data_IF_228600474460
#
_entry.id   IF_228600474460
#
_cell.length_a   1.000
_cell.length_b   1.000
_cell.length_c   1.000
_cell.angle_alpha   90.00
_cell.angle_beta   90.00
_cell.angle_gamma   90.00
#
_symmetry.space_group_name_H-M   'P 1'
#
loop_
_entity.id
_entity.type
_entity.pdbx_description
1 polymer ?
#
# COMPACT_ATOMS: atom_id res chain seq x y z
N UNK A 1 -10.93 -2.96 17.57
CA UNK A 1 -10.31 -4.21 17.33
C UNK A 1 -11.44 -4.92 17.78
N UNK A 2 -12.03 -6.14 16.70
CA UNK A 2 -12.60 -7.06 16.75
C UNK A 2 -12.40 -8.48 16.88
N UNK A 3 -12.51 -9.02 18.04
CA UNK A 3 -12.22 -10.65 18.17
C UNK A 3 -13.30 -11.17 17.94
N UNK A 4 -13.11 -12.59 17.16
CA UNK A 4 -13.91 -13.83 16.49
C UNK A 4 -13.20 -14.78 17.13
N UNK A 5 -14.35 -16.05 18.17
CA UNK A 5 -13.74 -17.12 18.77
C UNK A 5 -14.36 -18.34 17.47
N UNK A 6 -14.06 -17.73 15.81
CA UNK A 6 -14.31 -18.49 14.90
C UNK A 6 -13.10 -18.27 13.81
N UNK A 7 -12.65 -19.03 12.98
CA UNK A 7 -11.88 -18.83 11.61
C UNK A 7 -12.67 -17.82 10.51
N UNK A 8 -12.59 -16.78 10.17
CA UNK A 8 -13.40 -15.66 9.84
C UNK A 8 -12.21 -15.62 7.99
N UNK A 9 -12.37 -14.44 7.26
CA UNK A 9 -12.00 -13.94 6.15
C UNK A 9 -10.21 -13.67 6.58
N UNK A 10 -10.17 -12.71 7.93
CA UNK A 10 -8.88 -12.17 8.29
C UNK A 10 -7.98 -13.95 8.08
N UNK A 11 -8.59 -15.24 8.88
CA UNK A 11 -7.66 -16.25 8.43
C UNK A 11 -7.11 -16.70 7.52
N UNK A 12 -8.36 -16.43 6.66
CA UNK A 12 -7.88 -16.98 5.47
C UNK A 12 -7.09 -16.08 4.31
N UNK A 13 -6.53 -14.42 4.63
CA UNK A 13 -5.67 -14.11 4.55
C UNK A 13 -4.50 -13.98 5.74
N UNK A 14 -4.48 -14.25 6.61
CA UNK A 14 -3.48 -14.71 7.25
C UNK A 14 -3.11 -15.65 6.80
N UNK A 15 -3.64 -16.83 6.55
CA UNK A 15 -3.15 -18.30 5.68
C UNK A 15 -2.29 -18.18 4.46
N UNK A 16 -3.04 -16.79 3.22
CA UNK A 16 -1.80 -17.02 2.62
C UNK A 16 -1.05 -16.09 2.68
N UNK A 17 -0.87 -14.72 4.16
CA UNK A 17 0.37 -13.98 4.10
C UNK A 17 1.74 -14.77 4.72
N UNK A 18 1.21 -15.98 5.55
CA UNK A 18 2.15 -16.75 5.90
C UNK A 18 2.51 -17.99 5.17
N UNK A 19 1.49 -18.75 4.60
CA UNK A 19 2.12 -19.76 4.14
C UNK A 19 1.41 -20.92 4.86
N UNK A 20 0.92 -20.76 6.51
CA UNK A 20 0.56 -21.63 7.36
C UNK A 20 -1.10 -21.51 7.21
N UNK A 21 -1.29 -23.10 6.53
CA UNK A 21 -3.13 -23.83 6.48
C UNK A 21 -3.81 -23.37 7.78
N UNK A 22 -4.02 -22.20 8.53
CA UNK A 22 -4.89 -22.01 9.66
C UNK A 22 -6.22 -23.18 9.44
N UNK A 23 -7.12 -23.50 8.31
CA UNK A 23 -8.51 -23.59 8.23
C UNK A 23 -8.25 -25.03 8.28
N UNK A 24 -6.99 -25.72 8.02
CA UNK A 24 -6.59 -27.20 8.09
C UNK A 24 -6.27 -27.80 9.45
N UNK A 25 -5.40 -27.44 9.69
CA UNK A 25 -4.52 -27.40 11.34
C UNK A 25 -5.91 -26.89 12.03
N UNK A 26 -6.85 -26.48 12.28
CA UNK A 26 -7.85 -26.24 13.43
C UNK A 26 -8.99 -27.24 12.89
N UNK A 27 -9.29 -27.85 11.63
CA UNK A 27 -10.26 -28.77 11.62
C UNK A 27 -9.36 -30.36 12.13
N UNK A 28 -8.60 -30.14 11.86
CA UNK A 28 -7.43 -31.37 12.49
C UNK A 28 -7.52 -31.47 14.01
N UNK A 29 -7.10 -30.12 14.56
CA UNK A 29 -7.38 -29.89 16.19
C UNK A 29 -8.11 -30.76 16.41
N UNK A 30 -9.38 -30.06 16.16
CA UNK A 30 -10.84 -30.53 16.14
C UNK A 30 -11.17 -31.34 16.49
N UNK A 31 -11.07 -32.36 15.80
CA UNK A 31 -10.68 -33.77 15.50
C UNK A 31 -9.87 -34.79 16.46
N UNK A 32 -9.11 -34.29 17.26
CA UNK A 32 -8.54 -34.40 18.31
C UNK A 32 -6.95 -35.04 18.25
N UNK A 33 -6.16 -34.42 17.04
CA UNK A 33 -4.64 -34.65 16.67
C UNK A 33 -3.94 -33.75 17.31
N UNK A 34 -3.03 -34.23 17.76
CA UNK A 34 -2.09 -33.22 18.45
C UNK A 34 -1.35 -32.26 17.58
N UNK A 35 -0.92 -31.22 17.64
CA UNK A 35 0.07 -30.03 16.67
C UNK A 35 0.99 -30.56 16.31
N UNK A 36 1.81 -31.44 16.81
CA UNK A 36 3.10 -32.27 17.05
C UNK A 36 3.12 -32.73 15.98
N UNK A 37 1.82 -33.75 16.10
CA UNK A 37 1.77 -34.57 14.86
C UNK A 37 1.53 -34.50 13.63
N UNK A 38 1.36 -33.04 13.31
CA UNK A 38 0.71 -32.22 11.45
C UNK A 38 1.91 -31.70 11.16
N UNK A 39 1.49 -32.35 9.94
CA UNK A 39 2.82 -31.21 9.12
C UNK A 39 1.27 -30.52 8.44
N UNK A 40 2.71 -29.38 7.79
CA UNK A 40 2.09 -28.08 6.90
C UNK A 40 1.77 -28.68 5.78
N UNK A 41 0.47 -28.62 5.20
CA UNK A 41 -0.32 -28.87 4.19
C UNK A 41 0.23 -27.85 2.90
N UNK A 42 0.81 -27.17 3.13
CA UNK A 42 0.90 -26.14 1.85
C UNK A 42 2.72 -27.05 1.23
N UNK A 43 3.36 -26.24 2.52
CA UNK A 43 4.86 -26.43 2.32
C UNK A 43 5.22 -28.02 2.56
N UNK A 44 4.63 -28.76 2.66
CA UNK A 44 4.93 -30.55 2.73
C UNK A 44 5.93 -31.50 3.66
N UNK A 45 6.78 -30.17 3.98
CA UNK A 45 8.21 -30.51 4.33
C UNK A 45 8.39 -29.77 5.86
N UNK A 46 7.75 -28.74 6.35
CA UNK A 46 7.71 -28.48 7.49
C UNK A 46 6.55 -28.78 8.60
N UNK A 47 7.04 -28.74 10.43
CA UNK A 47 5.57 -29.45 10.67
C UNK A 47 4.69 -28.12 10.87
N UNK A 48 3.58 -28.31 11.24
CA UNK A 48 2.66 -27.45 11.71
C UNK A 48 3.01 -26.56 13.04
N UNK A 49 3.68 -27.55 13.83
CA UNK A 49 4.15 -26.92 14.97
C UNK A 49 5.45 -25.79 14.57
N UNK A 50 5.67 -25.20 13.84
CA UNK A 50 6.51 -24.17 13.26
C UNK A 50 5.51 -23.27 13.30
N UNK A 51 6.70 -22.22 13.91
CA UNK A 51 5.91 -20.10 13.79
C UNK A 51 6.22 -20.14 12.70
N UNK A 52 5.95 -19.43 11.47
CA UNK A 52 6.38 -18.79 10.15
C UNK A 52 6.75 -17.72 10.15
N UNK A 53 8.53 -17.75 9.83
CA UNK A 53 9.41 -16.64 9.73
C UNK A 53 9.25 -15.80 8.44
N UNK A 54 8.78 -14.72 8.94
CA UNK A 54 8.75 -13.83 7.15
C UNK A 54 9.75 -12.79 7.03
N UNK A 55 10.20 -13.20 5.86
CA UNK A 55 11.51 -11.81 5.32
C UNK A 55 10.51 -10.53 4.53
N UNK A 56 9.08 -10.33 4.43
CA UNK A 56 8.38 -9.19 3.70
C UNK A 56 7.19 -9.07 4.05
N UNK A 57 6.67 -8.08 3.56
CA UNK A 57 5.58 -6.94 4.37
C UNK A 57 4.32 -7.55 3.60
N UNK A 58 3.26 -6.95 3.93
CA UNK A 58 1.93 -7.65 3.45
C UNK A 58 1.42 -6.97 3.86
N UNK A 59 0.48 -5.83 3.12
CA UNK A 59 -0.02 -4.59 3.33
C UNK A 59 -1.49 -5.48 2.79
N UNK A 60 -2.72 -5.47 3.89
CA UNK A 60 -4.14 -5.37 3.53
C UNK A 60 -4.79 -3.91 3.48
N UNK A 61 -5.14 -3.66 2.32
CA UNK A 61 -6.18 -2.85 2.36
C UNK A 61 -7.72 -2.68 1.55
N UNK A 62 -8.56 -2.12 2.58
CA UNK A 62 -9.97 -1.93 2.02
C UNK A 62 -10.26 -1.26 0.70
N UNK A 63 -11.41 -2.08 0.05
CA UNK A 63 -11.83 -1.35 -1.05
C UNK A 63 -13.32 -0.60 -0.40
N UNK A 64 -13.41 0.66 -0.77
CA UNK A 64 -14.86 1.50 -0.05
C UNK A 64 -15.27 1.95 -1.73
N UNK A 65 -16.76 1.81 -1.93
CA UNK A 65 -16.82 2.52 -3.39
C UNK A 65 -18.33 2.66 -2.45
N UNK A 66 -18.08 3.82 -1.35
CA UNK A 66 -18.73 4.70 -0.85
C UNK A 66 -19.11 6.16 -1.51
N UNK A 67 -18.89 6.36 -2.64
CA UNK A 67 -18.74 7.11 -3.94
C UNK A 67 -20.16 6.78 -4.74
N UNK A 68 -20.58 5.62 -4.42
CA UNK A 68 -21.77 5.01 -5.48
C UNK A 68 -23.17 5.34 -4.95
N UNK A 69 -23.07 5.23 -3.52
CA UNK A 69 -24.26 5.73 -2.28
C UNK A 69 -24.07 7.02 -1.96
N UNK A 70 -25.61 6.73 -2.80
CA UNK A 70 -26.12 8.64 -2.14
C UNK A 70 -26.67 8.62 -0.74
N UNK A 71 -25.98 9.84 -0.11
CA UNK A 71 -26.51 9.51 1.26
C UNK A 71 -25.87 8.85 2.26
N UNK A 72 -24.38 8.36 1.52
CA UNK A 72 -23.99 7.18 2.89
C UNK A 72 -23.10 8.26 3.39
N UNK A 73 -22.80 7.68 5.09
CA UNK A 73 -21.88 8.33 5.64
C UNK A 73 -20.10 7.99 5.27
N UNK A 74 -19.67 8.39 4.97
CA UNK A 74 -18.21 8.50 4.92
C UNK A 74 -17.03 8.18 5.96
N UNK A 75 -17.56 8.77 7.27
CA UNK A 75 -16.40 8.49 7.74
C UNK A 75 -16.37 7.00 8.37
N UNK A 76 -15.18 6.09 8.74
CA UNK A 76 -14.79 5.07 8.72
C UNK A 76 -14.73 5.06 10.51
N UNK A 77 -15.71 4.36 10.75
CA UNK A 77 -16.06 3.71 12.19
C UNK A 77 -16.28 2.11 12.34
N UNK A 78 -16.89 1.64 13.44
CA UNK A 78 -16.64 0.19 13.91
C UNK A 78 -17.50 -0.45 12.74
N UNK A 79 -18.72 0.27 12.38
CA UNK A 79 -19.74 -0.89 11.06
C UNK A 79 -18.43 -1.40 9.85
N UNK A 80 -18.80 -2.03 9.14
CA UNK A 80 -18.56 -2.87 8.64
C UNK A 80 -18.79 -1.99 6.78
N UNK A 81 -17.81 -0.83 6.34
CA UNK A 81 -18.34 -0.10 4.82
C UNK A 81 -17.63 -0.96 3.67
N UNK A 82 -16.73 -1.81 4.10
CA UNK A 82 -15.84 -2.08 2.88
C UNK A 82 -16.25 -2.75 2.23
N UNK A 83 -16.59 -2.83 0.49
CA UNK A 83 -17.04 -4.09 -0.41
C UNK A 83 -16.07 -5.16 -0.60
N UNK A 84 -14.66 -5.03 -0.38
CA UNK A 84 -13.69 -6.05 -0.72
C UNK A 84 -12.61 -5.21 -0.05
N UNK A 85 -11.38 -6.21 -0.75
CA UNK A 85 -9.52 -6.30 0.07
C UNK A 85 -8.85 -6.78 -0.88
N UNK A 86 -7.52 -6.01 -1.29
CA UNK A 86 -6.52 -6.19 -1.66
C UNK A 86 -5.47 -6.65 -0.64
N UNK A 87 -4.67 -7.50 -1.15
CA UNK A 87 -3.14 -7.88 -0.48
C UNK A 87 -2.10 -7.66 -1.16
N UNK A 88 -0.95 -6.88 -1.17
CA UNK A 88 -0.16 -6.14 -1.57
C UNK A 88 1.08 -7.04 -0.28
N UNK A 89 2.11 -7.65 -1.20
CA UNK A 89 3.43 -8.19 -0.95
C UNK A 89 4.63 -7.69 -1.26
N UNK A 90 5.64 -6.67 -0.16
CA UNK A 90 6.58 -6.05 -0.58
C UNK A 90 7.83 -6.62 -0.12
N UNK A 91 9.19 -5.99 0.21
CA UNK A 91 9.84 -6.61 0.66
C UNK A 91 10.47 -5.15 2.07
N UNK A 92 9.85 -4.18 1.59
CA UNK A 92 9.69 -3.38 3.17
C UNK A 92 7.85 -2.21 2.59
N UNK A 93 7.93 -1.63 4.06
CA UNK A 93 6.56 -1.53 4.14
C UNK A 93 5.88 -0.63 2.98
N UNK A 94 6.83 0.47 1.95
CA UNK A 94 6.98 1.50 1.23
C UNK A 94 6.47 1.00 0.19
N UNK A 95 7.28 -0.40 -0.57
CA UNK A 95 6.63 -1.24 -2.03
C UNK A 95 5.35 -1.38 -1.25
N UNK A 96 5.36 -2.15 0.09
CA UNK A 96 3.61 -3.21 -0.25
C UNK A 96 2.11 -1.63 0.20
N UNK A 97 3.21 -0.61 0.55
CA UNK A 97 1.13 0.46 0.62
C UNK A 97 1.25 0.82 -0.93
N UNK A 98 2.68 1.40 -1.68
CA UNK A 98 2.27 1.43 -3.20
C UNK A 98 1.86 0.44 -3.90
N UNK A 99 1.74 -0.50 -3.74
CA UNK A 99 1.34 -1.49 -4.40
C UNK A 99 -0.14 -1.65 -4.15
N UNK A 100 -0.87 -1.69 -3.00
CA UNK A 100 -2.11 -1.70 -2.45
C UNK A 100 -2.45 -1.01 -3.15
N UNK A 101 -2.37 0.40 -2.50
CA UNK A 101 -2.80 1.56 -3.11
C UNK A 101 -3.48 1.70 -4.97
N UNK A 102 -2.72 1.05 -5.53
CA UNK A 102 -2.74 1.47 -7.08
C UNK A 102 -3.61 0.20 -7.08
N UNK A 103 -3.75 -1.65 -6.75
CA UNK A 103 -4.62 -2.53 -6.97
C UNK A 103 -5.96 -2.13 -6.26
N UNK A 104 -6.70 -1.37 -5.72
CA UNK A 104 -7.97 -1.11 -4.97
C UNK A 104 -8.35 -0.28 -6.23
N UNK A 105 -8.07 0.05 -7.21
CA UNK A 105 -8.61 0.49 -8.24
C UNK A 105 -9.74 1.57 -8.33
N UNK A 106 -9.40 2.31 -7.63
CA UNK A 106 -10.40 4.01 -7.36
C UNK A 106 -9.61 5.29 -8.24
N UNK A 107 -9.02 4.80 -9.62
CA UNK A 107 -8.19 6.07 -10.24
C UNK A 107 -6.85 6.61 -9.43
N UNK A 108 -6.58 6.08 -8.11
CA UNK A 108 -5.09 6.64 -7.78
C UNK A 108 -4.03 5.69 -8.11
N UNK A 109 -2.84 6.42 -8.09
CA UNK A 109 -1.59 6.02 -8.94
C UNK A 109 -0.76 5.94 -7.48
N UNK A 110 -0.95 5.62 -6.26
CA UNK A 110 -0.74 4.98 -5.15
C UNK A 110 -0.29 6.45 -4.33
N UNK A 111 0.87 6.17 -3.80
CA UNK A 111 0.44 7.02 -2.33
C UNK A 111 1.97 7.83 -3.12
N UNK A 112 1.34 8.90 -4.17
CA UNK A 112 1.82 10.12 -4.70
C UNK A 112 1.11 11.24 -4.81
N UNK A 113 1.03 12.56 -5.04
CA UNK A 113 0.14 13.68 -4.64
C UNK A 113 -0.43 13.13 -6.33
N UNK A 114 -1.74 13.11 -5.76
CA UNK A 114 -2.75 12.75 -6.60
C UNK A 114 -3.92 13.89 -7.58
N UNK A 115 -3.67 14.38 -8.54
CA UNK A 115 -4.01 15.88 -8.75
C UNK A 115 -5.30 15.88 -8.96
N UNK A 116 -5.90 14.90 -9.04
CA UNK A 116 -7.48 14.64 -9.64
C UNK A 116 -8.52 14.37 -8.05
N UNK A 117 -7.96 14.65 -6.68
CA UNK A 117 -8.36 14.72 -5.66
C UNK A 117 -8.34 16.12 -5.03
N UNK A 118 -9.46 16.85 -4.85
CA UNK A 118 -10.01 18.43 -4.46
C UNK A 118 -9.87 18.23 -2.51
N UNK A 119 -9.04 19.09 -2.54
CA UNK A 119 -9.17 18.81 -0.68
C UNK A 119 -8.85 20.78 -0.46
N UNK A 120 -10.66 20.95 0.00
CA UNK A 120 -10.86 22.10 0.30
C UNK A 120 -10.12 22.47 1.63
N UNK A 121 -10.03 21.69 2.69
CA UNK A 121 -9.57 21.76 4.03
C UNK A 121 -8.87 20.46 4.49
N UNK A 122 -7.63 21.18 4.32
CA UNK A 122 -6.80 19.57 4.84
C UNK A 122 -6.83 19.32 6.16
N UNK A 123 -7.10 20.31 7.65
CA UNK A 123 -7.03 20.28 8.88
C UNK A 123 -8.33 19.53 9.14
N UNK A 124 -9.54 19.46 8.32
CA UNK A 124 -10.35 18.93 8.80
C UNK A 124 -10.23 17.72 7.97
N UNK A 125 -9.70 17.28 6.68
CA UNK A 125 -9.59 15.93 6.22
C UNK A 125 -8.83 15.14 6.64
N UNK A 126 -7.89 15.48 7.54
CA UNK A 126 -6.98 14.76 8.18
C UNK A 126 -7.41 14.37 9.40
N UNK A 127 -8.54 15.20 10.15
CA UNK A 127 -9.41 15.19 11.38
C UNK A 127 -10.04 14.18 11.05
N UNK A 128 -10.68 13.35 9.87
CA UNK A 128 -11.66 12.89 9.77
C UNK A 128 -11.31 11.71 8.97
N UNK A 129 -11.72 10.57 9.37
CA UNK A 129 -11.08 9.20 9.39
C UNK A 129 -12.05 8.73 7.97
N UNK A 130 -11.99 9.04 6.34
CA UNK A 130 -12.44 9.16 5.55
C UNK A 130 -11.61 7.96 4.59
N UNK A 131 -12.31 7.29 3.51
CA UNK A 131 -11.88 5.90 2.77
C UNK A 131 -10.76 7.15 2.14
N UNK A 132 -10.78 8.69 2.11
CA UNK A 132 -9.85 9.31 1.41
C UNK A 132 -8.36 9.52 1.88
N UNK A 133 -8.49 9.67 3.47
CA UNK A 133 -7.72 10.38 4.12
C UNK A 133 -6.27 9.65 3.95
N UNK A 134 -5.76 8.21 3.11
CA UNK A 134 -4.61 8.24 3.27
C UNK A 134 -3.79 9.18 1.89
N UNK A 135 -4.75 9.61 1.49
CA UNK A 135 -3.94 10.76 -0.19
C UNK A 135 -4.24 11.74 0.47
N UNK A 136 -5.08 12.26 1.52
CA UNK A 136 -4.75 13.85 2.26
C UNK A 136 -3.63 13.74 2.76
N UNK A 137 -3.17 12.86 3.51
CA UNK A 137 -1.97 12.79 4.19
C UNK A 137 -0.66 12.82 2.96
N UNK A 138 -0.52 12.18 1.95
CA UNK A 138 0.22 12.40 0.78
C UNK A 138 0.33 14.02 0.41
N UNK A 139 -0.88 14.56 0.58
CA UNK A 139 -1.10 15.90 -0.20
C UNK A 139 -0.73 16.78 0.72
N UNK A 140 -0.82 16.60 2.50
CA UNK A 140 -0.75 17.51 3.86
C UNK A 140 0.90 17.67 3.72
N UNK A 141 1.47 16.40 3.61
CA UNK A 141 3.01 16.22 3.64
C UNK A 141 3.74 16.87 2.26
N UNK A 142 3.14 16.97 0.83
CA UNK A 142 3.57 17.71 -0.11
C UNK A 142 3.50 19.51 0.44
N UNK A 143 2.59 19.69 0.45
CA UNK A 143 2.36 20.72 1.54
C UNK A 143 3.18 21.45 2.34
N UNK A 144 4.01 20.67 3.29
CA UNK A 144 4.87 20.94 4.26
C UNK A 144 4.44 20.51 5.51
N UNK A 145 3.41 19.61 5.47
CA UNK A 145 3.00 19.56 7.08
C UNK A 145 3.69 18.66 7.32
N UNK A 146 4.51 19.13 8.84
CA UNK A 146 5.42 17.96 9.51
C UNK A 146 4.57 16.59 10.32
N UNK A 147 5.51 15.34 10.67
CA UNK A 147 5.08 14.38 11.33
C UNK A 147 4.28 14.87 12.18
N UNK A 148 4.69 15.64 13.18
CA UNK A 148 3.91 16.03 14.57
C UNK A 148 2.47 16.01 13.89
N UNK A 149 2.71 17.22 13.34
CA UNK A 149 1.16 17.86 12.45
C UNK A 149 0.16 17.16 12.58
N UNK A 150 0.54 16.16 11.64
CA UNK A 150 -0.31 15.17 11.03
C UNK A 150 -0.53 14.28 11.75
N UNK A 151 0.27 13.85 12.94
CA UNK A 151 0.10 12.79 13.90
C UNK A 151 -0.95 13.33 15.26
N UNK A 152 -0.76 14.62 15.03
CA UNK A 152 -1.90 15.35 16.04
C UNK A 152 -3.40 15.23 15.68
N UNK A 153 -3.11 15.65 14.19
CA UNK A 153 -4.63 15.73 13.45
C UNK A 153 -5.17 14.26 13.50
N UNK A 154 -4.53 13.42 12.78
CA UNK A 154 -5.04 12.11 12.77
C UNK A 154 -4.71 10.25 13.42
N UNK A 155 -3.55 11.09 14.85
CA UNK A 155 -3.28 9.91 15.44
C UNK A 155 -2.76 9.02 15.20
N UNK A 156 -2.57 9.04 14.20
CA UNK A 156 -1.73 7.60 13.39
C UNK A 156 -0.29 8.02 14.42
N UNK A 157 0.47 6.51 13.90
CA UNK A 157 2.08 6.33 14.70
C UNK A 157 2.72 7.09 13.86
N UNK A 158 3.80 7.59 14.38
CA UNK A 158 4.98 8.25 13.17
C UNK A 158 5.81 7.44 12.83
N UNK A 159 5.62 6.32 13.19
CA UNK A 159 6.43 5.72 12.33
C UNK A 159 5.82 5.21 10.96
N UNK A 160 4.35 5.07 10.86
CA UNK A 160 4.13 5.14 9.94
C UNK A 160 3.74 6.27 9.01
N UNK A 161 3.62 7.10 9.67
CA UNK A 161 4.07 8.39 9.11
C UNK A 161 5.51 8.52 8.54
N UNK A 162 6.44 8.37 9.32
CA UNK A 162 7.68 8.53 8.71
C UNK A 162 7.88 7.65 7.42
N UNK A 163 7.42 6.39 7.27
CA UNK A 163 7.53 5.43 6.50
C UNK A 163 6.86 6.14 4.82
N UNK A 164 5.96 6.83 5.21
CA UNK A 164 5.15 7.10 3.72
C UNK A 164 5.79 8.22 3.39
N UNK A 165 6.47 9.50 4.96
CA UNK A 165 7.37 10.58 4.45
C UNK A 165 8.09 9.87 3.53
N UNK A 166 8.96 8.85 3.72
CA UNK A 166 10.12 8.72 2.82
C UNK A 166 9.50 8.38 1.18
N UNK A 167 8.70 7.72 1.04
CA UNK A 167 8.26 7.59 -0.67
C UNK A 167 7.74 8.84 -0.85
N UNK A 168 7.23 10.00 -0.14
CA UNK A 168 7.13 11.93 -0.14
C UNK A 168 8.47 12.14 -1.38
N UNK A 169 9.71 11.42 -0.16
CA UNK A 169 11.05 12.39 -0.35
C UNK A 169 11.43 11.78 -1.75
N UNK A 170 11.06 10.40 -1.88
CA UNK A 170 11.62 9.86 -3.03
C UNK A 170 11.14 11.07 -4.36
N UNK A 171 9.43 10.81 -4.14
CA UNK A 171 8.67 11.57 -5.11
C UNK A 171 9.18 12.98 -5.63
N UNK A 172 9.63 13.67 -4.54
CA UNK A 172 10.19 14.98 -4.49
C UNK A 172 11.61 15.05 -4.98
N UNK A 173 12.57 14.19 -4.99
CA UNK A 173 13.79 13.71 -5.32
C UNK A 173 13.60 13.81 -7.26
N UNK A 174 12.76 12.84 -7.21
CA UNK A 174 11.90 12.69 -8.82
C UNK A 174 11.94 13.74 -9.62
N UNK A 175 10.81 14.77 -9.01
CA UNK A 175 10.32 16.08 -9.80
C UNK A 175 11.61 17.31 -9.47
N UNK A 176 12.33 17.18 -8.94
CA UNK A 176 13.88 18.05 -9.06
C UNK A 176 14.29 17.86 -10.65
N UNK A 177 14.34 16.51 -10.98
CA UNK A 177 14.65 16.18 -12.73
C UNK A 177 13.89 16.36 -13.15
N UNK A 178 14.51 17.65 -13.61
CA UNK A 178 13.53 18.32 -15.05
C UNK A 178 13.72 18.05 -16.28
N UNK A 179 14.07 16.50 -16.75
CA UNK A 179 13.96 15.75 -17.48
C UNK A 179 14.67 14.18 -17.14
N UNK A 180 13.90 13.44 -18.21
CA UNK A 180 14.53 11.53 -18.35
C UNK A 180 15.99 11.42 -18.50
N UNK A 181 16.90 12.39 -18.74
CA UNK A 181 18.00 12.60 -19.07
C UNK A 181 18.93 12.99 -18.00
N UNK A 182 18.41 13.41 -17.00
CA UNK A 182 18.93 13.82 -15.47
C UNK A 182 18.88 12.65 -14.64
N UNK A 183 18.13 12.06 -14.90
CA UNK A 183 17.60 11.06 -14.18
C UNK A 183 18.37 9.97 -13.62
N UNK A 184 19.76 9.96 -13.43
CA UNK A 184 20.51 9.23 -12.66
C UNK A 184 20.22 7.52 -12.22
N UNK A 185 20.56 6.38 -12.24
CA UNK A 185 20.43 4.55 -12.37
C UNK A 185 20.25 4.97 -11.13
N UNK A 186 20.97 5.59 -10.14
CA UNK A 186 20.81 5.64 -8.26
C UNK A 186 19.54 6.02 -7.58
N UNK A 187 18.96 6.93 -8.17
CA UNK A 187 17.73 7.59 -8.31
C UNK A 187 16.64 6.48 -8.66
N UNK A 188 17.04 6.25 -9.74
CA UNK A 188 15.66 5.53 -10.53
C UNK A 188 15.45 4.33 -9.85
N UNK A 189 16.80 3.75 -9.57
CA UNK A 189 16.65 1.89 -9.08
C UNK A 189 15.64 2.26 -7.36
N UNK A 190 16.16 3.54 -6.55
CA UNK A 190 15.59 3.74 -5.11
C UNK A 190 14.38 3.98 -5.39
N UNK A 191 13.79 4.53 -6.53
CA UNK A 191 11.98 4.60 -6.41
C UNK A 191 11.32 2.82 -7.01
N UNK A 192 12.40 2.30 -7.74
CA UNK A 192 11.64 0.84 -8.26
C UNK A 192 11.68 0.17 -6.71
N UNK A 193 12.79 0.45 -5.89
CA UNK A 193 12.93 -0.16 -4.53
C UNK A 193 11.88 0.20 -3.38
N UNK A 194 11.72 1.34 -4.01
CA UNK A 194 10.40 1.82 -3.27
C UNK A 194 9.26 1.77 -3.71
N UNK A 195 8.62 0.89 -4.94
CA UNK A 195 7.46 -0.02 -5.00
C UNK A 195 7.00 1.90 -6.23
N UNK A 196 7.55 2.44 -6.61
CA UNK A 196 7.50 3.47 -7.71
C UNK A 196 7.29 2.72 -8.95
N UNK A 197 6.04 2.90 -9.78
CA UNK A 197 5.85 2.34 -11.23
C UNK A 197 6.39 3.25 -12.33
N UNK A 198 7.03 2.72 -13.39
CA UNK A 198 7.34 3.31 -14.27
C UNK A 198 6.57 4.79 -14.91
N UNK A 199 5.11 4.83 -14.62
CA UNK A 199 4.84 5.63 -14.67
C UNK A 199 4.60 6.68 -13.86
N UNK A 200 4.77 6.32 -12.71
CA UNK A 200 4.72 7.51 -11.06
C UNK A 200 6.36 7.96 -11.77
N UNK A 201 6.92 7.54 -12.11
CA UNK A 201 8.56 8.31 -12.08
C UNK A 201 8.56 8.86 -13.44
N UNK A 202 7.16 8.44 -14.44
CA UNK A 202 7.59 9.28 -16.03
C UNK A 202 6.90 10.88 -15.54
N UNK A 203 5.17 10.59 -14.88
CA UNK A 203 5.05 11.92 -14.27
C UNK A 203 5.75 13.10 -13.37
N UNK A 204 6.51 11.97 -12.53
CA UNK A 204 7.18 13.00 -11.53
C UNK A 204 8.37 13.89 -12.32
N UNK A 205 9.00 13.05 -13.18
CA UNK A 205 9.93 14.20 -14.30
C UNK A 205 9.40 14.58 -15.08
N UNK A 206 7.78 14.64 -15.34
CA UNK A 206 7.21 15.69 -16.09
C UNK A 206 6.95 15.27 -17.61
N UNK A 207 7.43 14.23 -18.09
CA UNK A 207 7.20 13.11 -19.24
C UNK A 207 5.93 13.03 -19.69
N UNK A 208 5.08 13.14 -18.69
CA UNK A 208 3.55 13.19 -18.82
C UNK A 208 2.49 14.12 -19.48
N UNK A 209 3.43 15.28 -19.71
CA UNK A 209 2.61 16.52 -20.12
C UNK A 209 3.78 16.69 -21.13
N UNK A 210 4.89 16.24 -21.35
CA UNK A 210 5.40 16.64 -22.52
C UNK A 210 5.11 15.62 -23.68
N UNK A 211 4.46 14.43 -23.30
CA UNK A 211 4.31 13.20 -24.25
C UNK A 211 2.59 12.95 -24.30
N UNK A 212 1.38 13.61 -23.27
CA UNK A 212 0.35 13.51 -23.22
C UNK A 212 -0.03 12.50 -23.26
N UNK A 213 0.90 11.15 -22.97
CA UNK A 213 0.40 9.46 -23.35
C UNK A 213 0.76 8.83 -22.10
N UNK A 214 0.16 8.79 -21.18
CA UNK A 214 0.60 7.64 -19.70
C UNK A 214 1.07 6.88 -20.18
N UNK A 215 0.92 6.20 -21.07
CA UNK A 215 1.12 4.34 -21.39
C UNK A 215 2.86 5.07 -22.06
N UNK A 216 3.00 5.71 -23.12
CA UNK A 216 4.35 6.32 -23.57
C UNK A 216 5.39 6.81 -22.91
N UNK A 217 4.93 7.39 -21.61
CA UNK A 217 5.74 7.87 -20.70
C UNK A 217 6.04 6.98 -20.06
N UNK A 218 5.37 5.74 -19.70
CA UNK A 218 5.60 5.03 -18.97
C UNK A 218 6.68 3.91 -19.97
N UNK A 219 6.96 3.77 -21.05
CA UNK A 219 7.65 2.89 -21.74
C UNK A 219 9.09 3.72 -21.81
N UNK A 220 9.14 4.98 -21.69
CA UNK A 220 10.44 5.61 -22.19
C UNK A 220 11.13 5.42 -20.83
N UNK A 221 10.37 4.88 -19.37
CA UNK A 221 11.10 5.07 -18.21
C UNK A 221 11.50 3.59 -17.98
N UNK A 222 10.57 2.67 -18.93
CA UNK A 222 10.92 1.35 -18.96
C UNK A 222 12.23 0.84 -19.56
N UNK A 223 12.25 1.69 -20.88
CA UNK A 223 13.45 1.54 -21.61
C UNK A 223 14.72 1.83 -20.69
N UNK A 224 14.52 3.24 -20.64
CA UNK A 224 15.54 3.70 -19.28
C UNK A 224 15.85 2.58 -18.71
N UNK A 225 15.06 1.78 -17.33
CA UNK A 225 15.21 1.20 -16.58
C UNK A 225 16.44 -0.12 -17.39
N UNK A 226 15.65 -0.72 -18.69
CA UNK A 226 16.41 -1.77 -19.11
C UNK A 226 17.51 -1.06 -19.25
N UNK A 227 18.30 -0.11 -20.09
CA UNK A 227 19.31 0.35 -20.19
C UNK A 227 20.33 0.25 -19.18
N UNK A 228 19.72 0.56 -17.74
CA UNK A 228 20.39 0.63 -16.45
C UNK A 228 20.47 -0.53 -15.91
N UNK A 229 20.14 -1.81 -16.87
CA UNK A 229 19.89 -2.90 -15.94
C UNK A 229 19.59 -2.93 -14.50
N UNK A 230 18.59 -2.11 -14.27
CA UNK A 230 17.03 -2.30 -12.99
C UNK A 230 16.28 -3.12 -13.85
#
# INVERSE_FOLDING_TARGET
IEVNARLSRSSALASKATGYPLAFVAAKLGMGYGLFELKNSVTKTTSAFFEPALDYVVCKIPRWDLSKFHGVDRELGSSMKSVGEVMAIGRNFEEAIQKGLRMIGQGMHGYVENKELNIENIDESLQEPTDKRIFVISKAMHKGYTIDQIHDLTKIDKWFLQKLKHIIDIDEKLRKCTSVNVLDKYLLREAKVYGFTDFQIARAVGLEEEIHNMYKAGLVIRNLRKNYGI
#
